data_IF_679257572668
#
_entry.id   IF_679257572668
#
_cell.length_a   1.000
_cell.length_b   1.000
_cell.length_c   1.000
_cell.angle_alpha   90.00
_cell.angle_beta   90.00
_cell.angle_gamma   90.00
#
_symmetry.space_group_name_H-M   'P 1'
#
loop_
_entity.id
_entity.type
_entity.pdbx_description
1 polymer ?
#
# COMPACT_ATOMS: atom_id res chain seq x y z
N UNK A 1 -33.36 -27.45 5.71
CA UNK A 1 -32.11 -26.79 5.08
C UNK A 1 -31.15 -27.03 3.89
N UNK A 2 -30.97 -26.07 2.69
CA UNK A 2 -30.61 -26.91 1.53
C UNK A 2 -28.84 -26.66 1.87
N UNK A 3 -28.24 -27.24 1.93
CA UNK A 3 -26.51 -27.27 2.45
C UNK A 3 -26.03 -26.44 1.86
N UNK A 4 -25.05 -25.52 2.45
CA UNK A 4 -24.16 -24.37 1.53
C UNK A 4 -22.88 -24.79 1.11
N UNK A 5 -22.53 -25.16 -0.22
CA UNK A 5 -20.91 -25.03 -0.65
C UNK A 5 -19.89 -24.13 -0.86
N UNK A 6 -19.05 -24.39 -0.37
CA UNK A 6 -17.99 -23.21 -0.96
C UNK A 6 -16.97 -24.27 -1.69
N UNK A 7 -16.61 -23.43 -2.77
CA UNK A 7 -15.71 -24.08 -3.69
C UNK A 7 -14.39 -23.92 -3.78
N UNK A 8 -13.19 -24.75 -3.34
CA UNK A 8 -11.63 -24.44 -3.12
C UNK A 8 -11.34 -24.15 -4.89
N UNK A 9 -10.89 -23.03 -5.34
CA UNK A 9 -10.61 -23.13 -6.61
C UNK A 9 -8.86 -22.33 -6.88
N UNK A 10 -8.14 -22.61 -5.78
CA UNK A 10 -6.57 -22.23 -5.98
C UNK A 10 -6.37 -22.67 -7.10
N UNK A 11 -5.46 -22.02 -7.95
CA UNK A 11 -4.58 -22.50 -8.65
C UNK A 11 -3.28 -22.84 -8.54
N UNK A 12 -2.58 -24.08 -8.63
CA UNK A 12 -1.04 -24.66 -8.17
C UNK A 12 -0.52 -23.90 -8.54
N UNK A 13 -0.31 -22.87 -9.58
CA UNK A 13 0.41 -21.94 -9.97
C UNK A 13 0.54 -21.03 -9.02
N UNK A 14 -0.01 -20.53 -8.17
CA UNK A 14 0.16 -19.29 -7.23
C UNK A 14 0.93 -20.13 -6.13
N UNK A 15 1.75 -20.79 -5.87
CA UNK A 15 2.27 -21.71 -4.33
C UNK A 15 1.69 -20.98 -3.75
N UNK A 16 2.58 -21.11 -2.58
CA UNK A 16 1.98 -21.11 -1.05
C UNK A 16 1.13 -19.54 -0.91
N UNK A 17 0.37 -19.06 -0.20
CA UNK A 17 -0.31 -18.06 -0.83
C UNK A 17 -1.43 -17.82 0.38
N UNK A 18 -1.65 -16.42 1.06
CA UNK A 18 -2.93 -16.07 1.98
C UNK A 18 -3.11 -15.08 1.44
N UNK A 19 -4.47 -15.24 1.11
CA UNK A 19 -5.37 -13.46 0.66
C UNK A 19 -6.44 -13.49 1.49
N UNK A 20 -6.74 -11.88 1.76
CA UNK A 20 -7.91 -11.74 2.35
C UNK A 20 -8.41 -10.73 1.23
N UNK A 21 -9.77 -10.62 0.96
CA UNK A 21 -10.40 -9.06 0.64
C UNK A 21 -11.71 -8.73 1.09
N UNK A 22 -11.89 -7.66 1.29
CA UNK A 22 -13.44 -7.20 1.97
C UNK A 22 -13.85 -5.43 1.89
N UNK A 23 -14.98 -5.79 1.79
CA UNK A 23 -15.06 -4.09 2.53
C UNK A 23 -14.82 -3.91 4.14
N UNK A 24 -14.31 -3.22 4.47
CA UNK A 24 -14.11 -2.80 5.99
C UNK A 24 -14.54 -1.63 6.35
N UNK A 25 -15.39 -1.21 7.50
CA UNK A 25 -15.85 -0.29 8.17
C UNK A 25 -15.11 -0.37 9.52
N UNK A 26 -14.68 0.55 9.85
CA UNK A 26 -14.07 1.02 11.52
C UNK A 26 -15.11 2.41 11.30
N UNK A 27 -15.10 2.15 12.64
CA UNK A 27 -15.51 3.38 13.56
C UNK A 27 -14.91 3.41 14.76
N UNK A 28 -14.20 4.66 15.25
CA UNK A 28 -13.87 4.90 16.63
C UNK A 28 -14.58 6.23 17.30
N UNK A 29 -15.11 5.70 17.64
CA UNK A 29 -15.93 6.41 18.60
C UNK A 29 -16.84 7.96 17.87
N UNK A 30 -16.49 7.39 16.36
CA UNK A 30 -16.78 9.04 15.92
C UNK A 30 -16.12 9.72 15.51
N UNK A 31 -14.44 9.62 16.66
CA UNK A 31 -13.61 10.28 16.24
C UNK A 31 -12.31 10.06 15.09
N UNK A 32 -12.74 8.70 14.40
CA UNK A 32 -12.07 8.35 13.56
C UNK A 32 -13.08 7.48 12.55
N UNK A 33 -13.07 7.44 11.32
CA UNK A 33 -14.02 6.85 10.54
C UNK A 33 -13.20 6.25 9.50
N UNK A 34 -13.29 5.10 8.94
CA UNK A 34 -12.85 4.01 7.69
C UNK A 34 -13.55 3.41 7.09
N UNK A 35 -13.87 3.63 5.89
CA UNK A 35 -14.82 2.38 4.97
C UNK A 35 -13.93 2.42 3.72
N UNK A 36 -14.19 1.61 2.81
CA UNK A 36 -14.25 0.81 1.98
C UNK A 36 -13.49 -0.38 1.67
N UNK A 37 -12.97 -0.96 0.20
CA UNK A 37 -12.02 -2.05 0.17
C UNK A 37 -10.98 -2.11 0.47
N UNK A 38 -10.42 -3.07 1.02
CA UNK A 38 -9.37 -3.63 1.41
C UNK A 38 -9.04 -5.18 0.60
N UNK A 39 -7.41 -5.30 0.41
CA UNK A 39 -6.70 -6.82 0.18
C UNK A 39 -5.47 -7.07 0.96
N UNK A 40 -5.59 -8.08 1.04
CA UNK A 40 -4.39 -8.63 1.98
C UNK A 40 -3.91 -9.89 1.03
N UNK A 41 -2.05 -9.75 0.60
CA UNK A 41 -2.01 -10.92 -0.23
C UNK A 41 -0.27 -11.46 0.94
N UNK A 42 -0.23 -12.43 1.13
CA UNK A 42 1.33 -12.90 1.70
C UNK A 42 1.35 -13.99 0.59
N UNK A 43 2.60 -13.84 0.06
CA UNK A 43 3.34 -14.70 -0.81
C UNK A 43 4.59 -15.10 -0.65
N UNK A 44 5.43 -15.52 -1.97
CA UNK A 44 6.63 -15.62 -2.10
C UNK A 44 6.92 -14.86 -3.37
N UNK A 45 7.60 -14.33 -3.66
CA UNK A 45 7.84 -13.39 -5.22
C UNK A 45 9.53 -13.45 -4.94
N UNK A 46 9.77 -12.60 -6.23
CA UNK A 46 11.39 -12.08 -6.02
C UNK A 46 11.39 -10.57 -6.40
N UNK A 47 12.15 -10.07 -6.36
CA UNK A 47 12.76 -8.53 -6.45
C UNK A 47 13.87 -8.30 -7.27
N UNK A 48 13.74 -7.30 -7.98
CA UNK A 48 15.06 -6.46 -8.41
C UNK A 48 15.79 -5.71 -7.59
N UNK A 49 16.58 -5.28 -7.04
CA UNK A 49 17.18 -4.33 -6.48
C UNK A 49 18.53 -3.41 -7.41
N UNK A 50 18.05 -2.01 -7.29
CA UNK A 50 18.68 -1.29 -7.87
C UNK A 50 19.94 -0.85 -7.32
N UNK A 51 21.23 -0.72 -7.94
CA UNK A 51 22.88 -0.42 -7.70
C UNK A 51 22.45 0.90 -7.13
N UNK A 52 23.00 0.97 -5.86
CA UNK A 52 23.13 2.09 -5.14
C UNK A 52 24.80 2.08 -5.07
N UNK A 53 24.96 3.30 -6.08
CA UNK A 53 26.51 3.77 -6.34
C UNK A 53 27.67 3.56 -5.81
N UNK A 54 27.51 2.85 -4.63
CA UNK A 54 28.47 3.04 -3.46
C UNK A 54 28.75 1.53 -3.11
N UNK A 55 27.57 0.70 -3.52
CA UNK A 55 27.97 -0.93 -2.87
C UNK A 55 29.25 -1.15 -4.23
N UNK A 56 29.95 -2.33 -3.57
CA UNK A 56 30.75 -3.40 -3.82
C UNK A 56 30.38 -4.99 -3.91
N UNK A 57 28.78 -4.66 -3.79
CA UNK A 57 28.06 -6.10 -3.52
C UNK A 57 27.81 -6.17 -5.30
N UNK A 58 27.68 -7.50 -5.24
CA UNK A 58 27.36 -8.29 -6.62
C UNK A 58 25.72 -7.44 -7.17
N UNK A 59 26.38 -7.30 -8.37
CA UNK A 59 25.28 -6.43 -9.16
C UNK A 59 23.99 -7.36 -8.86
N UNK A 60 22.79 -6.84 -8.14
CA UNK A 60 21.60 -7.72 -7.85
C UNK A 60 20.44 -7.11 -9.09
N UNK A 61 20.80 -6.26 -9.84
CA UNK A 61 19.99 -5.49 -10.75
C UNK A 61 20.17 -6.45 -12.11
N UNK A 62 20.62 -7.84 -12.32
CA UNK A 62 20.59 -8.61 -12.99
C UNK A 62 20.15 -9.55 -12.09
N UNK A 63 19.97 -9.92 -10.63
CA UNK A 63 19.50 -11.34 -10.18
C UNK A 63 18.70 -10.78 -9.45
N UNK A 64 17.68 -11.32 -9.53
CA UNK A 64 16.52 -11.21 -8.75
C UNK A 64 16.59 -12.07 -7.25
N UNK A 65 15.94 -11.33 -5.83
CA UNK A 65 15.81 -11.22 -5.01
C UNK A 65 14.81 -12.30 -4.37
N UNK A 66 14.91 -13.99 -3.67
CA UNK A 66 13.53 -14.26 -3.69
C UNK A 66 13.14 -13.53 -1.95
N UNK A 67 11.96 -13.04 -1.52
CA UNK A 67 11.44 -12.90 -1.01
C UNK A 67 9.50 -13.21 -0.50
N UNK A 68 9.72 -13.01 0.51
CA UNK A 68 8.36 -13.03 1.22
C UNK A 68 8.16 -11.86 1.18
N UNK A 69 6.86 -11.51 0.67
CA UNK A 69 5.86 -10.76 0.57
C UNK A 69 4.36 -10.61 1.00
N UNK A 70 4.45 -9.54 1.90
CA UNK A 70 3.05 -8.98 2.31
C UNK A 70 2.77 -7.87 1.54
N UNK A 71 1.94 -7.51 0.72
CA UNK A 71 0.97 -6.78 0.14
C UNK A 71 -0.19 -6.42 0.49
N UNK A 72 -1.07 -5.14 0.90
CA UNK A 72 -2.28 -4.38 1.67
C UNK A 72 -2.06 -3.43 0.45
N UNK A 73 -3.51 -3.36 0.23
CA UNK A 73 -4.11 -2.51 -0.86
C UNK A 73 -5.64 -2.14 -0.35
N UNK A 74 -5.88 -0.68 -0.43
CA UNK A 74 -7.18 -0.42 -0.47
C UNK A 74 -7.60 0.51 -1.54
N UNK A 75 -8.92 0.46 -1.63
CA UNK A 75 -9.34 1.59 -3.31
C UNK A 75 -10.92 1.75 -2.63
N UNK A 76 -10.92 3.17 -3.48
CA UNK A 76 -11.85 4.03 -2.53
C UNK A 76 -12.54 4.32 -1.64
N UNK A 77 -11.49 4.36 -0.29
CA UNK A 77 -11.68 4.41 0.96
C UNK A 77 -12.28 5.93 1.18
N UNK A 78 -13.50 6.36 2.15
CA UNK A 78 -13.47 7.64 2.82
C UNK A 78 -12.64 7.06 3.98
N UNK A 79 -12.23 8.42 4.40
CA UNK A 79 -11.88 8.81 5.92
C UNK A 79 -12.17 9.74 6.27
N UNK A 80 -12.62 10.08 8.02
CA UNK A 80 -12.95 10.85 8.67
C UNK A 80 -11.88 10.96 10.02
N UNK A 81 -11.56 12.29 10.19
CA UNK A 81 -10.69 12.36 11.59
C UNK A 81 -11.20 13.64 12.13
N UNK A 82 -11.93 13.30 12.93
CA UNK A 82 -12.07 14.89 14.14
C UNK A 82 -13.42 14.32 15.46
N UNK A 83 -14.24 15.31 15.25
CA UNK A 83 -15.51 15.16 16.56
C UNK A 83 -16.91 15.01 15.33
N UNK A 84 -17.54 14.38 16.51
CA UNK A 84 -19.49 13.84 15.71
C UNK A 84 -19.36 13.41 14.33
N UNK A 85 -18.39 12.56 14.41
CA UNK A 85 -18.14 12.01 12.78
C UNK A 85 -19.94 10.60 12.78
N UNK A 86 -19.81 10.64 11.41
CA UNK A 86 -21.71 9.77 11.11
C UNK A 86 -22.88 10.35 11.26
N UNK A 87 -22.41 11.78 12.52
CA UNK A 87 -23.52 12.88 12.64
C UNK A 87 -24.01 13.66 11.44
N UNK A 88 -24.82 14.83 11.60
CA UNK A 88 -25.31 15.80 10.81
C UNK A 88 -24.46 16.91 11.10
N UNK A 89 -23.59 17.15 11.32
CA UNK A 89 -22.39 17.85 11.70
C UNK A 89 -21.23 17.60 12.39
N UNK A 90 -20.93 16.63 11.46
CA UNK A 90 -18.90 16.62 11.30
C UNK A 90 -18.16 17.38 11.47
N UNK A 91 -16.68 17.61 12.44
CA UNK A 91 -15.65 18.45 12.42
C UNK A 91 -14.41 17.95 12.46
N UNK A 92 -14.00 18.52 11.42
CA UNK A 92 -13.11 17.47 10.98
C UNK A 92 -12.26 17.42 9.62
N UNK A 93 -11.28 16.50 9.48
CA UNK A 93 -10.52 16.24 8.62
C UNK A 93 -11.36 14.92 7.64
N UNK A 94 -11.43 15.20 6.55
CA UNK A 94 -12.70 14.13 5.76
C UNK A 94 -11.61 13.74 4.30
N UNK A 95 -11.01 12.79 4.03
CA UNK A 95 -10.33 12.52 2.85
C UNK A 95 -11.03 11.38 2.13
N UNK A 96 -11.42 11.46 0.87
CA UNK A 96 -12.19 11.10 -0.19
C UNK A 96 -11.42 10.51 -1.58
N UNK A 97 -12.05 8.89 -1.96
CA UNK A 97 -11.40 8.14 -3.15
C UNK A 97 -9.69 7.68 -2.64
N UNK A 98 -9.61 7.71 -1.53
CA UNK A 98 -8.01 6.96 -0.86
C UNK A 98 -7.61 5.72 -1.70
N UNK A 99 -6.98 5.56 -2.54
CA UNK A 99 -6.19 4.13 -3.25
C UNK A 99 -5.07 4.27 -1.75
N UNK A 100 -4.80 3.28 -2.21
CA UNK A 100 -3.14 2.49 -1.21
C UNK A 100 -2.86 1.12 -1.65
N UNK A 101 -1.16 1.33 -2.03
CA UNK A 101 -0.70 -0.37 -1.72
C UNK A 101 0.45 -0.09 -1.50
N UNK A 102 1.00 -1.18 -0.35
CA UNK A 102 2.00 -0.84 0.82
C UNK A 102 2.30 -2.46 -0.21
N UNK A 103 3.69 -2.65 0.34
CA UNK A 103 4.40 -3.81 -0.36
C UNK A 103 5.41 -4.15 0.94
N UNK A 104 5.66 -5.10 2.08
CA UNK A 104 6.34 -5.36 2.61
C UNK A 104 7.26 -6.33 2.16
N UNK A 105 8.61 -6.69 2.02
CA UNK A 105 9.62 -7.44 1.04
C UNK A 105 10.55 -7.65 2.23
N UNK A 106 10.71 -9.17 2.74
CA UNK A 106 11.63 -10.16 3.52
C UNK A 106 12.60 -11.23 2.81
N UNK A 107 13.72 -10.68 2.55
CA UNK A 107 14.65 -11.44 2.40
C UNK A 107 14.35 -12.91 2.38
N UNK A 108 14.03 -14.14 1.68
CA UNK A 108 13.53 -15.53 2.16
C UNK A 108 15.09 -16.68 2.34
N UNK A 109 16.29 -16.34 1.36
CA UNK A 109 17.12 -16.75 1.54
C UNK A 109 18.35 -16.09 2.03
N UNK A 110 18.70 -15.55 2.79
CA UNK A 110 20.01 -14.31 3.30
C UNK A 110 21.05 -15.64 3.09
N UNK A 111 22.22 -14.55 2.70
CA UNK A 111 23.34 -15.28 2.78
C UNK A 111 23.86 -15.81 4.18
N UNK A 112 24.63 -16.94 4.53
CA UNK A 112 25.57 -17.54 5.64
C UNK A 112 25.57 -16.97 6.88
N UNK A 113 24.96 -16.86 7.58
CA UNK A 113 25.15 -15.14 8.92
C UNK A 113 25.02 -14.25 8.16
N UNK A 114 24.09 -13.98 7.67
CA UNK A 114 23.84 -12.06 7.39
C UNK A 114 22.49 -12.12 7.79
N UNK A 115 21.74 -11.39 8.18
CA UNK A 115 20.48 -11.06 8.88
C UNK A 115 19.94 -10.56 7.41
N UNK A 116 18.50 -11.71 7.29
CA UNK A 116 17.54 -11.13 6.39
C UNK A 116 17.45 -9.62 6.17
N UNK A 117 17.64 -9.06 4.59
CA UNK A 117 16.85 -7.63 4.31
C UNK A 117 15.21 -7.92 4.32
N UNK A 118 15.27 -6.10 4.59
CA UNK A 118 13.44 -6.02 4.86
C UNK A 118 12.94 -4.97 4.11
N UNK A 119 12.60 -4.32 2.52
CA UNK A 119 12.35 -3.31 2.00
C UNK A 119 10.72 -3.00 2.31
N UNK A 120 10.64 -1.80 2.24
CA UNK A 120 9.08 -1.30 2.33
C UNK A 120 8.95 -0.23 1.14
N UNK A 121 7.78 -0.69 0.42
CA UNK A 121 7.09 0.57 -0.57
C UNK A 121 5.77 0.89 -0.04
N UNK A 122 5.19 2.29 -0.43
CA UNK A 122 3.91 2.53 -0.43
C UNK A 122 3.39 3.56 -1.49
N UNK A 123 2.88 3.37 -1.83
CA UNK A 123 2.15 4.65 -2.54
C UNK A 123 0.53 4.79 -2.55
N UNK A 124 -0.20 5.71 -2.54
CA UNK A 124 -1.22 6.41 -1.82
C UNK A 124 -1.76 7.60 -2.78
N UNK A 125 -2.82 7.39 -3.06
CA UNK A 125 -3.57 8.62 -3.68
C UNK A 125 -5.13 9.17 -2.71
N UNK A 126 -5.41 10.31 -3.15
CA UNK A 126 -6.86 10.33 -2.59
C UNK A 126 -7.11 12.05 -3.30
N UNK A 127 -8.94 11.27 -3.98
CA UNK A 127 -9.06 12.55 -4.30
C UNK A 127 -9.48 14.29 -4.13
N UNK A 128 -9.90 13.96 -2.85
CA UNK A 128 -9.79 15.15 -2.59
C UNK A 128 -9.24 15.19 -0.61
N UNK A 129 -9.14 15.83 -0.14
CA UNK A 129 -9.02 16.35 1.35
C UNK A 129 -10.13 17.43 2.04
N UNK A 130 -11.08 17.24 3.01
CA UNK A 130 -11.77 18.60 2.93
C UNK A 130 -12.12 19.20 4.77
N UNK A 131 -11.25 20.04 5.05
CA UNK A 131 -11.80 20.69 6.90
C UNK A 131 -13.29 20.97 6.77
N UNK A 132 -14.11 20.49 7.27
CA UNK A 132 -15.35 20.53 7.34
C UNK A 132 -15.93 21.15 8.97
N UNK A 133 -17.42 21.48 9.05
CA UNK A 133 -17.60 21.80 10.31
C UNK A 133 -16.68 23.12 10.96
N UNK A 134 -16.31 24.16 10.12
CA UNK A 134 -16.33 24.97 10.81
C UNK A 134 -16.26 26.50 9.85
N UNK A 135 -17.43 26.77 10.75
CA UNK A 135 -17.90 27.85 9.88
C UNK A 135 -16.71 29.11 9.40
N UNK A 136 -16.83 29.72 8.08
CA UNK A 136 -16.10 30.48 7.55
C UNK A 136 -14.72 30.06 6.92
N UNK A 137 -14.35 28.74 7.40
CA UNK A 137 -13.39 28.31 7.04
C UNK A 137 -13.13 26.90 6.15
N UNK A 138 -12.66 27.55 4.84
CA UNK A 138 -12.87 26.36 3.96
C UNK A 138 -11.06 26.05 3.43
N UNK A 139 -10.72 24.40 3.59
CA UNK A 139 -9.61 24.01 3.42
C UNK A 139 -9.69 22.68 2.34
N UNK A 140 -9.71 22.79 1.63
CA UNK A 140 -9.54 21.80 0.58
C UNK A 140 -8.35 21.59 -0.48
N UNK A 141 -7.80 19.94 -0.26
CA UNK A 141 -7.14 19.50 -1.12
C UNK A 141 -7.74 19.10 -2.23
N UNK A 142 -6.80 18.50 -3.54
CA UNK A 142 -7.29 17.56 -4.31
C UNK A 142 -5.92 17.09 -5.29
N UNK A 143 -6.19 15.62 -5.77
CA UNK A 143 -4.98 15.47 -6.37
C UNK A 143 -3.64 14.89 -5.38
N UNK A 144 -4.16 14.52 -4.53
CA UNK A 144 -3.24 14.14 -3.62
C UNK A 144 -2.11 12.75 -3.74
N UNK A 145 -1.08 13.07 -3.93
CA UNK A 145 -0.10 11.70 -3.82
C UNK A 145 0.88 11.47 -2.49
N UNK A 146 0.90 10.75 -2.47
CA UNK A 146 1.85 9.94 -1.19
C UNK A 146 2.94 8.62 -1.64
N UNK A 147 4.50 8.54 -1.69
CA UNK A 147 4.94 7.81 -2.06
C UNK A 147 6.10 7.93 -1.45
N UNK A 148 6.28 6.29 -0.64
CA UNK A 148 7.52 6.24 0.16
C UNK A 148 8.42 4.84 -0.30
N UNK A 149 9.63 4.71 -0.30
CA UNK A 149 10.69 3.79 0.31
C UNK A 149 11.23 3.58 1.53
N UNK A 150 11.27 2.31 1.67
CA UNK A 150 12.30 2.46 2.92
C UNK A 150 13.37 0.98 2.13
N UNK A 151 14.80 1.59 2.53
CA UNK A 151 15.80 0.92 1.68
C UNK A 151 16.09 -0.17 2.84
N UNK A 152 16.51 -1.72 3.14
CA UNK A 152 17.46 -2.31 4.07
C UNK A 152 18.72 -1.48 4.60
N UNK A 153 19.03 -2.60 5.72
CA UNK A 153 19.88 -2.13 6.78
C UNK A 153 21.42 -2.27 5.39
N UNK A 154 21.71 -2.70 4.87
CA UNK A 154 22.56 -2.51 4.01
C UNK A 154 22.66 -1.62 2.71
N UNK A 155 21.87 -0.45 2.95
CA UNK A 155 21.19 0.21 2.00
C UNK A 155 21.01 0.31 0.48
N UNK A 156 20.37 -1.36 0.19
CA UNK A 156 19.74 -1.86 -1.14
C UNK A 156 18.97 -1.38 -1.02
N UNK A 157 17.67 -1.36 -2.28
CA UNK A 157 16.21 -0.67 -2.65
C UNK A 157 15.56 -1.62 -3.60
N UNK A 158 14.40 -1.93 -3.35
CA UNK A 158 13.61 -2.80 -4.53
C UNK A 158 13.80 -1.70 -5.78
N UNK A 159 14.18 -1.71 -6.82
CA UNK A 159 13.54 -1.50 -8.20
C UNK A 159 12.39 -1.72 -8.65
N UNK A 160 11.32 -1.12 -8.53
CA UNK A 160 9.81 -1.19 -8.85
C UNK A 160 10.02 -0.63 -10.24
N UNK A 161 10.90 0.02 -10.83
CA UNK A 161 10.50 0.25 -12.64
C UNK A 161 11.52 -0.94 -13.14
N UNK A 162 11.79 -1.59 -12.68
CA UNK A 162 12.54 -2.83 -13.34
C UNK A 162 12.09 -3.69 -13.51
N UNK A 163 11.26 -3.81 -12.38
CA UNK A 163 10.37 -4.92 -11.76
C UNK A 163 8.87 -4.61 -11.09
N UNK A 164 7.81 -4.06 -11.80
CA UNK A 164 6.60 -3.72 -11.32
C UNK A 164 6.15 -4.36 -10.42
N UNK A 165 5.86 -3.88 -9.15
CA UNK A 165 4.83 -4.61 -7.98
C UNK A 165 3.64 -4.37 -8.51
N UNK A 166 2.28 -5.89 -8.83
CA UNK A 166 1.09 -4.89 -8.50
C UNK A 166 0.73 -5.63 -7.66
N UNK A 167 -0.39 -4.81 -6.70
CA UNK A 167 -0.39 -4.78 -5.71
C UNK A 167 -2.51 -5.06 -5.74
N UNK A 168 -2.99 -5.95 -5.37
CA UNK A 168 -4.50 -5.65 -5.22
C UNK A 168 -5.12 -4.98 -4.29
N UNK A 169 -5.62 -4.36 -4.48
CA UNK A 169 -7.14 -2.96 -3.65
C UNK A 169 -8.34 -3.48 -3.57
N UNK A 170 -8.68 -3.74 -4.47
CA UNK A 170 -10.57 -4.19 -4.29
C UNK A 170 -10.66 -5.66 -3.94
N UNK A 171 -11.91 -5.80 -3.53
CA UNK A 171 -12.43 -6.59 -3.53
C UNK A 171 -12.47 -7.84 -4.38
N UNK A 172 -12.55 -9.53 -4.18
CA UNK A 172 -12.96 -10.19 -5.58
C UNK A 172 -14.21 -10.01 -6.12
N UNK A 173 -15.10 -8.97 -5.68
CA UNK A 173 -16.19 -9.06 -6.73
C UNK A 173 -16.27 -7.98 -7.22
N UNK A 174 -15.15 -6.44 -7.18
CA UNK A 174 -14.74 -5.68 -7.33
C UNK A 174 -13.48 -5.27 -7.39
N UNK A 175 -12.62 -6.15 -8.63
CA UNK A 175 -11.02 -6.23 -8.14
C UNK A 175 -10.59 -4.68 -8.69
N UNK A 176 -9.26 -4.35 -8.00
CA UNK A 176 -8.69 -3.27 -8.55
C UNK A 176 -7.29 -3.49 -8.22
N UNK A 177 -6.57 -2.96 -8.72
CA UNK A 177 -5.00 -2.91 -8.10
C UNK A 177 -4.36 -1.68 -8.78
N UNK A 178 -3.19 -1.28 -7.58
CA UNK A 178 -2.40 -0.49 -7.83
C UNK A 178 -0.90 -0.97 -8.12
N UNK A 179 0.06 -0.08 -9.20
CA UNK A 179 0.83 -0.79 -9.54
C UNK A 179 2.14 0.36 -8.38
N UNK A 180 3.03 -0.27 -7.92
CA UNK A 180 4.63 0.24 -7.43
C UNK A 180 5.41 0.06 -8.39
N UNK A 181 5.61 1.40 -8.92
CA UNK A 181 6.51 1.93 -10.01
C UNK A 181 7.90 2.43 -10.00
N UNK A 182 8.17 2.49 -8.16
CA UNK A 182 9.22 3.39 -8.03
C UNK A 182 11.03 2.82 -8.33
N UNK A 183 11.44 3.72 -9.11
CA UNK A 183 13.06 3.61 -9.60
C UNK A 183 13.58 3.09 -8.10
N UNK A 184 14.35 2.61 -7.91
CA UNK A 184 15.62 2.81 -6.88
C UNK A 184 16.65 3.34 -6.93
N UNK A 185 16.88 4.47 -7.87
CA UNK A 185 17.72 5.39 -8.67
C UNK A 185 17.53 6.73 -7.35
N UNK A 186 16.05 6.82 -7.86
CA UNK A 186 15.55 7.66 -6.83
C UNK A 186 16.03 7.90 -5.09
N UNK A 187 16.67 6.70 -5.07
CA UNK A 187 17.02 6.32 -3.15
C UNK A 187 15.58 6.17 -2.24
N UNK A 188 16.00 6.65 -1.04
CA UNK A 188 15.31 6.39 -0.13
C UNK A 188 13.85 7.69 -0.37
N UNK A 189 13.11 7.26 -0.44
CA UNK A 189 11.76 8.68 -0.92
C UNK A 189 10.55 8.78 0.74
N UNK A 190 10.48 10.03 0.90
CA UNK A 190 8.95 10.27 1.80
C UNK A 190 8.64 11.56 0.95
N UNK A 191 7.69 11.60 -0.09
CA UNK A 191 7.30 12.45 -0.87
C UNK A 191 5.70 13.15 -1.00
N UNK A 192 4.77 13.87 -0.79
CA UNK A 192 3.67 14.00 -1.10
C UNK A 192 3.50 15.44 -1.92
N UNK A 193 2.44 15.25 -2.29
CA UNK A 193 1.74 16.43 -3.65
C UNK A 193 0.63 16.66 -3.89
N UNK A 194 -0.19 17.59 -3.84
CA UNK A 194 -1.36 18.09 -4.33
C UNK A 194 -1.73 19.47 -3.98
N UNK A 195 -3.29 19.51 -4.76
CA UNK A 195 -3.44 21.03 -4.86
C UNK A 195 -3.83 21.30 -3.53
N UNK A 196 -3.96 22.38 -3.10
CA UNK A 196 -4.22 23.02 -1.70
C UNK A 196 -5.30 24.62 -2.32
N UNK A 197 -6.66 24.83 -1.89
CA UNK A 197 -7.52 26.07 -1.76
C UNK A 197 -7.21 25.89 -0.18
N UNK A 198 -7.75 27.46 0.02
CA UNK A 198 -7.49 28.37 1.50
C UNK A 198 -8.71 29.07 1.13
#
# INVERSE_FOLDING_TARGET
ATPSTMTLDLAANLGEVTRASGNLTIDAFGFLQVSGALALNKSTGSVKLGDLASTTEVNESTNAVTVEQLTIGGSGLTAFAGINGGSSAPTGLSLEGVNFAVAIQTEKTPAQGQTAREWTAVKASATGANFIGVDGLVVTSSAINVEITRKAADNTLVDYSAQNQVVQTGTLASPSTMTLDLAAGLGEVTRASGNLTI
#
